data_IF_333193420382
#
_entry.id   IF_333193420382
#
_cell.length_a   1.000
_cell.length_b   1.000
_cell.length_c   1.000
_cell.angle_alpha   90.00
_cell.angle_beta   90.00
_cell.angle_gamma   90.00
#
_symmetry.space_group_name_H-M   'P 1'
#
loop_
_entity.id
_entity.type
_entity.pdbx_description
1 polymer ?
#
# COMPACT_ATOMS: atom_id res chain seq x y z
N UNK A 1 -7.08 9.85 -2.82
CA UNK A 1 -6.02 9.70 -3.43
C UNK A 1 -6.08 9.13 -4.64
N UNK A 2 -5.73 9.49 -5.52
CA UNK A 2 -5.96 8.80 -7.36
C UNK A 2 -4.37 8.67 -7.53
N UNK A 3 -4.08 6.99 -7.51
CA UNK A 3 -2.75 6.84 -8.44
C UNK A 3 -3.57 6.28 -9.61
N UNK A 4 -2.15 6.27 -10.67
CA UNK A 4 -2.65 5.78 -11.91
C UNK A 4 -1.44 4.54 -11.73
N UNK A 5 -1.60 3.40 -11.67
CA UNK A 5 -0.55 2.53 -11.28
C UNK A 5 -1.52 1.03 -11.55
N UNK A 6 -0.47 0.10 -11.51
CA UNK A 6 -0.98 -1.30 -12.18
C UNK A 6 -1.52 -2.21 -10.74
N UNK A 7 -3.18 -2.32 -10.81
CA UNK A 7 -3.69 -2.69 -9.63
C UNK A 7 -3.49 -4.61 -9.48
N UNK A 8 -2.81 -5.08 -8.78
CA UNK A 8 -2.51 -6.68 -8.98
C UNK A 8 -3.69 -7.18 -8.55
N UNK A 9 -4.55 -7.91 -9.25
CA UNK A 9 -5.84 -8.62 -8.59
C UNK A 9 -6.44 -9.45 -9.73
N UNK A 10 -7.56 -10.97 -9.48
CA UNK A 10 -7.47 -10.94 -7.53
C UNK A 10 -6.50 -11.80 -7.01
N UNK A 11 -6.17 -11.21 -5.65
CA UNK A 11 -5.74 -12.24 -4.77
C UNK A 11 -6.11 -12.81 -4.44
N UNK A 12 -5.41 -14.52 -4.00
CA UNK A 12 -5.73 -15.53 -3.83
C UNK A 12 -5.50 -15.49 -2.41
N UNK A 13 -6.48 -16.38 -1.51
CA UNK A 13 -5.92 -15.70 0.25
C UNK A 13 -7.53 -16.24 1.17
N UNK A 14 -6.73 -16.70 2.37
CA UNK A 14 -7.65 -16.13 3.10
C UNK A 14 -8.29 -14.48 4.04
N UNK A 15 -9.28 -14.47 3.46
CA UNK A 15 -9.32 -12.66 3.55
C UNK A 15 -9.74 -11.90 4.99
N UNK A 16 -10.39 -13.33 5.50
CA UNK A 16 -10.55 -13.00 7.19
C UNK A 16 -9.49 -12.93 7.78
N UNK A 17 -8.15 -13.42 6.95
CA UNK A 17 -6.35 -13.02 8.33
C UNK A 17 -5.98 -11.70 7.81
N UNK A 18 -6.24 -11.33 6.77
CA UNK A 18 -5.58 -9.67 6.99
C UNK A 18 -6.46 -8.65 7.52
N UNK A 19 -5.65 -7.74 7.63
CA UNK A 19 -6.27 -6.78 7.77
C UNK A 19 -6.18 -5.40 6.81
N UNK A 20 -6.88 -5.17 5.93
CA UNK A 20 -7.24 -4.42 5.11
C UNK A 20 -7.34 -3.11 4.83
N UNK A 21 -6.20 -2.10 4.95
CA UNK A 21 -5.96 -0.63 5.18
C UNK A 21 -6.90 0.43 3.61
N UNK A 22 -6.67 -0.31 2.86
CA UNK A 22 -6.97 0.40 1.90
C UNK A 22 -7.63 -0.28 0.23
N UNK A 23 -8.33 0.09 -0.63
CA UNK A 23 -8.52 -1.05 -1.68
C UNK A 23 -9.10 -0.43 -2.65
N UNK A 24 -8.99 -0.44 -3.70
CA UNK A 24 -9.18 -0.16 -5.30
C UNK A 24 -10.53 -0.98 -5.83
N UNK A 25 -11.31 0.07 -6.44
CA UNK A 25 -12.43 -0.54 -7.08
C UNK A 25 -12.22 -1.22 -8.61
N UNK A 26 -11.81 -2.07 -8.77
CA UNK A 26 -11.94 -3.00 -9.78
C UNK A 26 -12.54 -3.82 -10.38
N UNK A 27 -12.42 -3.94 -12.01
CA UNK A 27 -13.94 -4.52 -13.34
C UNK A 27 -13.45 -5.33 -13.68
N UNK A 28 -14.12 -6.83 -13.26
CA UNK A 28 -13.73 -7.77 -13.43
C UNK A 28 -13.85 -8.64 -14.66
N UNK A 29 -14.75 -7.53 -15.44
CA UNK A 29 -14.65 -7.61 -17.01
C UNK A 29 -16.21 -7.73 -16.95
N UNK A 30 -17.05 -8.01 -16.09
CA UNK A 30 -18.52 -8.06 -16.31
C UNK A 30 -18.87 -6.14 -16.09
N UNK A 31 -18.26 -5.23 -15.71
CA UNK A 31 -18.54 -4.00 -15.57
C UNK A 31 -19.45 -3.88 -14.24
N UNK A 32 -18.75 -4.91 -13.73
CA UNK A 32 -19.06 -4.78 -12.35
C UNK A 32 -17.65 -4.28 -11.50
N UNK A 33 -17.57 -3.33 -10.73
CA UNK A 33 -16.46 -3.12 -9.60
C UNK A 33 -16.67 -3.54 -8.22
N UNK A 34 -15.49 -4.06 -7.88
CA UNK A 34 -15.24 -4.90 -6.91
C UNK A 34 -14.20 -4.15 -5.67
N UNK A 35 -14.16 -4.15 -4.67
CA UNK A 35 -13.33 -3.17 -3.81
C UNK A 35 -11.89 -4.55 -3.74
N UNK A 36 -10.50 -4.30 -4.14
CA UNK A 36 -9.63 -5.18 -3.97
C UNK A 36 -8.50 -4.44 -3.06
N UNK A 37 -8.10 -5.26 -2.16
CA UNK A 37 -7.23 -5.39 -1.29
C UNK A 37 -5.99 -4.62 -2.21
N UNK A 38 -5.26 -3.36 -1.42
CA UNK A 38 -4.62 -2.53 -2.34
C UNK A 38 -2.83 -2.22 -0.76
N UNK A 39 -3.69 -2.08 0.22
CA UNK A 39 -2.56 -2.16 1.29
C UNK A 39 -3.13 -2.87 2.45
N UNK A 40 -2.61 -3.99 3.06
CA UNK A 40 -3.28 -4.95 4.31
C UNK A 40 -1.39 -5.48 5.04
N UNK A 41 -2.07 -5.82 6.19
CA UNK A 41 -1.17 -5.93 7.38
C UNK A 41 -1.62 -7.68 7.66
N UNK A 42 -0.55 -8.38 8.01
CA UNK A 42 -0.66 -9.92 8.45
C UNK A 42 -0.37 -9.98 9.47
N UNK A 43 -0.47 -10.86 10.47
CA UNK A 43 0.62 -10.88 11.62
C UNK A 43 0.72 -12.91 11.58
N UNK A 44 1.63 -13.52 11.32
CA UNK A 44 2.17 -14.68 11.40
C UNK A 44 3.07 -14.89 12.70
N UNK A 45 2.69 -15.86 13.59
CA UNK A 45 3.59 -16.50 14.90
C UNK A 45 3.73 -14.72 15.33
N UNK A 46 5.43 -14.28 15.26
CA UNK A 46 5.80 -13.04 16.03
C UNK A 46 6.04 -12.35 14.74
N UNK A 47 6.09 -12.64 13.66
CA UNK A 47 6.40 -11.64 12.15
C UNK A 47 5.43 -10.71 12.11
N UNK A 48 5.51 -9.59 11.49
CA UNK A 48 4.30 -8.66 11.06
C UNK A 48 4.71 -8.89 9.06
N UNK A 49 3.75 -8.80 8.46
CA UNK A 49 3.36 -8.73 6.74
C UNK A 49 3.12 -7.89 7.07
N UNK A 50 3.73 -6.26 6.02
CA UNK A 50 2.70 -5.28 4.93
C UNK A 50 3.02 -5.88 3.77
N UNK A 51 1.54 -5.96 2.98
CA UNK A 51 1.32 -6.14 1.93
C UNK A 51 1.08 -4.81 0.75
N UNK A 52 1.83 -4.04 0.10
CA UNK A 52 1.80 -2.93 -0.78
C UNK A 52 1.37 -3.36 -2.64
N UNK A 53 0.51 -3.45 -2.84
CA UNK A 53 0.32 -3.68 -4.78
C UNK A 53 0.45 -2.36 -5.27
N UNK A 54 0.68 -1.11 -5.00
CA UNK A 54 0.98 -0.12 -5.69
C UNK A 54 2.43 0.04 -5.90
N UNK A 55 2.96 0.23 -6.85
CA UNK A 55 4.47 0.42 -7.32
C UNK A 55 5.04 -0.02 -8.52
N UNK A 56 4.27 -0.50 -9.45
CA UNK A 56 4.61 -0.36 -10.60
C UNK A 56 4.99 0.38 -11.26
N UNK A 57 5.23 1.80 -11.54
CA UNK A 57 5.33 2.70 -11.99
C UNK A 57 6.44 3.47 -10.87
N UNK A 58 7.22 4.01 -11.64
CA UNK A 58 8.09 4.63 -10.98
C UNK A 58 7.70 6.46 -10.48
N UNK A 59 6.82 6.71 -10.88
CA UNK A 59 6.13 8.03 -10.52
C UNK A 59 5.07 8.05 -9.45
N UNK A 60 4.84 6.73 -9.15
CA UNK A 60 4.09 6.01 -7.55
C UNK A 60 4.68 6.63 -6.51
N UNK A 61 6.00 6.61 -6.84
CA UNK A 61 6.48 6.88 -5.72
C UNK A 61 7.30 8.67 -6.01
N UNK A 62 6.82 9.25 -6.48
CA UNK A 62 6.76 10.82 -6.66
C UNK A 62 5.59 11.20 -5.20
N UNK A 63 4.72 10.70 -5.17
CA UNK A 63 3.62 10.95 -4.44
C UNK A 63 3.76 10.76 -2.95
N UNK A 64 3.87 11.59 -2.17
CA UNK A 64 4.40 12.13 -0.76
C UNK A 64 3.39 11.32 0.36
N UNK A 65 2.14 10.72 -0.31
CA UNK A 65 1.39 10.27 0.29
C UNK A 65 1.29 8.09 0.03
N UNK A 66 1.21 8.43 -1.03
CA UNK A 66 2.30 6.97 -1.22
C UNK A 66 3.46 6.03 -0.47
N UNK A 67 4.10 7.15 -0.04
CA UNK A 67 5.35 7.35 0.57
C UNK A 67 5.10 7.47 1.68
N UNK A 68 4.13 7.86 2.80
CA UNK A 68 4.52 7.98 3.50
C UNK A 68 3.43 6.60 4.18
N UNK A 69 2.50 5.94 3.60
CA UNK A 69 1.95 4.50 3.06
C UNK A 69 3.05 3.34 3.16
N UNK A 70 4.16 3.89 2.29
CA UNK A 70 5.02 2.46 2.23
C UNK A 70 6.07 2.82 3.45
N UNK A 71 6.31 3.71 3.82
CA UNK A 71 7.42 3.76 4.93
C UNK A 71 6.52 3.72 6.41
N UNK A 72 5.77 3.42 6.74
CA UNK A 72 4.84 3.55 7.76
C UNK A 72 4.56 2.11 7.78
N UNK A 73 4.31 1.53 6.82
CA UNK A 73 4.18 0.16 6.58
C UNK A 73 5.45 -0.96 6.96
N UNK A 74 6.38 -0.27 6.27
CA UNK A 74 8.21 -1.09 6.43
C UNK A 74 7.96 -0.84 8.01
N UNK A 75 7.81 0.36 8.77
CA UNK A 75 7.98 0.72 9.91
C UNK A 75 7.29 -0.32 11.42
N UNK A 76 6.29 -0.64 11.28
CA UNK A 76 4.86 -1.52 11.64
C UNK A 76 5.44 -2.81 11.25
N UNK A 77 5.96 -3.46 9.88
CA UNK A 77 6.26 -5.04 9.63
C UNK A 77 7.83 -4.48 10.59
N UNK A 78 8.94 -3.73 10.90
CA UNK A 78 9.88 -4.08 11.49
C UNK A 78 9.02 -3.85 13.27
N UNK A 79 7.92 -3.99 13.63
CA UNK A 79 8.02 -4.03 15.35
C UNK A 79 7.83 -2.42 15.50
N UNK A 80 8.36 -1.29 14.67
CA UNK A 80 8.51 -0.10 15.36
C UNK A 80 7.22 1.03 15.51
N UNK A 81 7.53 1.75 15.67
CA UNK A 81 6.68 3.29 15.51
C UNK A 81 6.48 3.42 13.94
N UNK A 82 5.59 3.79 14.12
CA UNK A 82 4.38 3.83 12.60
C UNK A 82 5.71 5.12 11.75
N UNK A 83 5.88 6.23 12.27
CA UNK A 83 5.96 7.59 12.48
C UNK A 83 8.30 7.76 12.50
N UNK A 84 8.39 6.39 12.50
CA UNK A 84 9.90 6.65 12.35
C UNK A 84 10.98 6.48 11.37
N UNK A 85 9.80 6.44 10.31
CA UNK A 85 10.74 7.61 8.47
C UNK A 85 9.59 8.33 8.00
N UNK A 86 9.20 9.33 9.00
CA UNK A 86 8.28 10.12 8.33
C UNK A 86 9.13 11.36 7.95
N UNK A 87 10.27 11.70 8.30
CA UNK A 87 11.10 12.29 7.73
C UNK A 87 11.98 12.23 6.46
N UNK A 88 11.37 11.07 5.71
CA UNK A 88 12.09 10.37 4.27
C UNK A 88 10.56 10.74 3.85
N UNK A 89 10.06 10.90 3.68
CA UNK A 89 8.76 10.94 3.04
C UNK A 89 8.62 12.24 1.79
N UNK A 90 9.60 13.59 1.89
CA UNK A 90 9.31 14.44 0.88
C UNK A 90 11.11 14.39 0.57
N UNK A 91 12.18 13.58 0.78
CA UNK A 91 13.44 13.25 0.74
C UNK A 91 13.89 13.16 -0.27
N UNK A 92 14.05 14.06 -1.53
CA UNK A 92 14.30 13.68 -3.40
C UNK A 92 13.20 14.08 -4.24
N UNK A 93 11.94 14.29 -3.26
CA UNK A 93 10.62 14.57 -4.36
C UNK A 93 10.62 15.60 -4.99
N UNK A 94 10.47 15.89 -5.91
CA UNK A 94 10.43 17.08 -6.49
C UNK A 94 8.69 17.74 -6.27
N UNK A 95 9.49 18.64 -4.86
CA UNK A 95 8.78 19.71 -4.26
C UNK A 95 8.45 20.68 -5.78
N UNK A 96 6.84 21.13 -6.39
CA UNK A 96 7.07 22.27 -7.18
C UNK A 96 7.32 23.45 -6.51
N UNK A 97 7.73 24.14 -7.37
CA UNK A 97 8.05 25.61 -7.25
C UNK A 97 6.83 26.41 -6.87
#
# INVERSE_FOLDING_TARGET
MQFIDEAYWPLRGDRAKVEVLATSDEDDGSGRKRPEPMFWCYEYGKGRVFGCIPGHYIWTFDDPYMRILLLRGMAWAAGESPYRFDGLVLAGAPLGE
#
